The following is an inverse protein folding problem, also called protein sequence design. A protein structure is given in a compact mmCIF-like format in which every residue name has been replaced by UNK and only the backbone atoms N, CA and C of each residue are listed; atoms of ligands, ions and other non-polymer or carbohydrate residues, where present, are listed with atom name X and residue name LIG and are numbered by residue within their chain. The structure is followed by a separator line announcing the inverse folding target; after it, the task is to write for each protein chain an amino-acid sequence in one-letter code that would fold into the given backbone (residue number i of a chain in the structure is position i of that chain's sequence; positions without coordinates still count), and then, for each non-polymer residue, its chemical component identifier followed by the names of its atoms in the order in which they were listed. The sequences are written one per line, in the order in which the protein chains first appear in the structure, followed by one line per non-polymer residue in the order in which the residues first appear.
data_IF_955271081340
#
_entry.id   IF_955271081340
#
_cell.length_a   1.000
_cell.length_b   1.000
_cell.length_c   1.000
_cell.angle_alpha   90.00
_cell.angle_beta   90.00
_cell.angle_gamma   90.00
#
_symmetry.space_group_name_H-M   'P 1'
#
loop_
_entity.id
_entity.type
_entity.pdbx_description
1 polymer ?
#
# COMPACT_ATOMS: atom_id res chain seq x y z
N UNK A 1 17.65 -0.45 16.58
CA UNK A 1 16.16 -1.26 15.72
C UNK A 1 15.61 0.10 14.49
N UNK A 2 15.97 0.14 13.58
CA UNK A 2 15.39 1.46 12.34
C UNK A 2 13.85 0.84 12.81
N UNK A 3 13.56 2.23 13.04
CA UNK A 3 11.91 2.29 12.74
C UNK A 3 11.59 2.03 11.53
N UNK A 4 10.59 1.23 10.64
CA UNK A 4 10.05 0.62 9.67
C UNK A 4 8.62 1.76 9.40
N UNK A 5 8.79 2.65 8.10
CA UNK A 5 7.61 3.25 8.05
C UNK A 5 6.69 2.06 7.30
N UNK A 6 5.75 2.93 6.90
CA UNK A 6 4.49 2.34 6.92
C UNK A 6 4.13 3.13 5.32
N UNK A 7 3.80 2.93 4.08
CA UNK A 7 3.45 3.50 3.10
C UNK A 7 2.13 2.65 2.66
N UNK A 8 1.21 3.58 2.83
CA UNK A 8 -0.12 2.63 1.71
C UNK A 8 -0.33 3.89 0.34
N UNK A 9 -0.24 2.93 -0.92
CA UNK A 9 -0.66 3.31 -1.83
C UNK A 9 -2.50 3.08 -2.58
N UNK A 10 -2.56 3.98 -2.89
CA UNK A 10 -4.29 4.33 -3.35
C UNK A 10 -4.36 5.09 -4.51
N UNK A 11 -5.48 5.52 -4.56
CA UNK A 11 -5.90 6.29 -5.06
C UNK A 11 -7.34 7.06 -5.47
N UNK A 12 -7.51 8.48 -4.84
CA UNK A 12 -8.55 8.92 -5.11
C UNK A 12 -9.74 8.72 -5.77
N UNK A 13 -9.87 7.65 -6.84
CA UNK A 13 -10.46 7.71 -7.67
C UNK A 13 -10.80 5.91 -8.07
N UNK A 14 -10.44 5.26 -6.76
CA UNK A 14 -10.27 4.02 -6.09
C UNK A 14 -11.40 4.18 -4.87
N UNK A 15 -12.69 3.83 -4.69
CA UNK A 15 -13.66 3.30 -4.13
C UNK A 15 -12.62 2.46 -2.62
N UNK A 16 -12.23 1.55 -2.51
CA UNK A 16 -11.84 0.98 -1.88
C UNK A 16 -10.48 1.29 -0.91
N UNK A 17 -9.45 2.22 -1.48
CA UNK A 17 -8.50 3.28 -1.08
C UNK A 17 -9.28 4.33 0.30
N UNK A 18 -10.28 4.90 0.03
CA UNK A 18 -11.18 5.05 1.20
C UNK A 18 -11.10 4.49 2.65
N UNK A 19 -11.97 3.49 2.55
CA UNK A 19 -12.19 2.82 4.05
C UNK A 19 -10.59 2.38 4.60
N UNK A 20 -9.58 1.93 3.69
CA UNK A 20 -8.30 1.51 4.20
C UNK A 20 -7.72 2.37 4.95
N UNK A 21 -7.77 3.57 3.42
CA UNK A 21 -7.28 4.84 4.73
C UNK A 21 -7.49 5.32 6.08
N UNK A 22 -9.38 5.08 6.12
CA UNK A 22 -9.58 5.41 7.26
C UNK A 22 -9.49 4.07 8.25
N UNK A 23 -9.51 3.29 7.92
CA UNK A 23 -9.02 2.06 8.66
C UNK A 23 -7.46 1.81 9.37
N UNK A 24 -6.67 2.85 8.94
CA UNK A 24 -5.33 2.95 9.83
C UNK A 24 -5.68 4.00 10.24
N UNK A 25 -5.76 5.19 10.28
CA UNK A 25 -6.39 6.39 10.72
C UNK A 25 -7.31 5.90 11.78
N UNK A 26 -8.10 5.21 12.01
CA UNK A 26 -8.90 4.60 13.34
C UNK A 26 -8.70 4.09 13.93
N UNK A 27 -7.22 3.50 13.60
CA UNK A 27 -6.30 1.95 14.53
C UNK A 27 -5.00 3.43 15.15
N UNK A 28 -4.88 4.70 14.43
CA UNK A 28 -3.82 5.32 15.13
C UNK A 28 -2.45 4.77 14.32
N UNK A 29 -2.78 4.00 13.42
CA UNK A 29 -1.46 3.65 12.53
C UNK A 29 -0.77 4.77 11.91
N UNK A 30 0.87 5.36 12.00
CA UNK A 30 1.41 6.26 11.56
C UNK A 30 1.61 5.48 10.30
N UNK A 31 0.91 6.07 9.17
CA UNK A 31 1.24 5.73 7.74
C UNK A 31 1.81 6.80 6.94
N UNK A 32 2.17 6.69 5.84
CA UNK A 32 1.90 7.87 4.90
C UNK A 32 1.58 7.64 3.43
N UNK A 33 0.67 8.47 3.27
CA UNK A 33 -0.29 8.09 1.74
C UNK A 33 0.65 8.74 0.73
N UNK A 34 0.41 7.61 -0.72
CA UNK A 34 0.60 7.97 -1.43
C UNK A 34 -0.23 7.64 -2.68
N UNK A 35 -0.92 8.74 -3.21
CA UNK A 35 -1.80 8.87 -4.19
C UNK A 35 -0.80 8.92 -5.72
N UNK A 36 -1.19 7.28 -6.27
CA UNK A 36 -0.76 7.42 -7.96
C UNK A 36 -1.11 8.50 -8.98
N UNK A 37 -2.65 8.67 -8.61
CA UNK A 37 -3.00 9.55 -9.71
C UNK A 37 -2.53 10.59 -9.65
N UNK A 38 -2.68 11.62 -8.47
CA UNK A 38 -1.93 13.01 -8.43
C UNK A 38 -0.49 12.90 -9.05
N UNK A 39 0.27 12.12 -8.81
CA UNK A 39 2.06 11.94 -9.31
C UNK A 39 1.96 10.74 -9.85
N UNK A 40 2.96 10.59 -11.03
CA UNK A 40 3.47 9.56 -11.83
C UNK A 40 4.65 8.92 -11.28
N UNK A 41 5.37 9.49 -10.38
CA UNK A 41 6.62 9.48 -9.46
C UNK A 41 5.86 8.43 -8.42
N UNK A 42 4.70 8.58 -7.75
CA UNK A 42 4.15 7.60 -6.77
C UNK A 42 3.76 6.23 -7.56
N UNK A 43 3.38 6.37 -8.56
CA UNK A 43 2.97 4.91 -9.88
C UNK A 43 4.57 4.36 -10.39
N UNK A 44 5.19 5.03 -10.99
CA UNK A 44 6.29 4.25 -10.92
C UNK A 44 6.88 3.45 -9.58
N UNK A 45 6.83 4.35 -8.83
CA UNK A 45 7.41 3.51 -7.56
C UNK A 45 6.58 2.53 -7.17
N UNK A 46 5.38 2.26 -7.13
CA UNK A 46 4.41 1.08 -6.85
C UNK A 46 4.78 0.07 -8.05
N UNK A 47 5.11 -0.01 -9.37
CA UNK A 47 5.07 -0.34 -10.69
C UNK A 47 6.44 -0.97 -10.48
N UNK A 48 7.48 -0.36 -10.01
CA UNK A 48 9.11 -1.26 -9.85
C UNK A 48 8.76 -1.96 -8.85
N UNK A 49 8.08 -2.54 -7.67
CA UNK A 49 7.84 -3.34 -6.87
C UNK A 49 7.00 -4.38 -7.79
N UNK A 50 5.93 -3.94 -8.15
CA UNK A 50 4.89 -4.47 -8.75
C UNK A 50 5.44 -5.86 -10.02
N UNK A 51 6.10 -5.32 -10.21
CA UNK A 51 6.75 -5.50 -12.02
C UNK A 51 7.88 -6.60 -11.34
N UNK A 52 8.56 -6.71 -10.10
CA UNK A 52 9.97 -7.29 -9.53
C UNK A 52 9.09 -8.60 -8.61
N UNK A 53 8.43 -8.24 -7.97
CA UNK A 53 7.78 -9.16 -6.66
C UNK A 53 6.57 -9.84 -7.05
N UNK A 54 7.04 -11.11 -6.25
CA UNK A 54 5.99 -12.15 -6.85
C UNK A 54 4.41 -12.08 -5.95
N UNK A 55 4.62 -11.74 -4.83
CA UNK A 55 3.96 -10.97 -4.30
C UNK A 55 2.57 -10.12 -5.47
N UNK A 56 2.69 -9.40 -5.93
CA UNK A 56 1.94 -8.66 -7.46
C UNK A 56 1.66 -9.95 -8.41
N UNK A 57 1.92 -11.22 -8.20
CA UNK A 57 1.96 -11.66 -9.34
C UNK A 57 0.61 -12.18 -10.13
N UNK A 58 0.01 -12.15 -8.82
CA UNK A 58 -1.77 -12.51 -9.07
C UNK A 58 -2.17 -11.25 -9.61
N UNK A 59 -2.30 -9.86 -8.81
CA UNK A 59 -3.00 -8.67 -9.36
C UNK A 59 -2.36 -8.58 -10.65
N UNK A 60 -1.22 -8.94 -11.05
CA UNK A 60 -0.52 -8.32 -12.56
C UNK A 60 -1.61 -9.08 -13.33
N UNK A 61 -1.87 -10.98 -12.91
CA UNK A 61 -2.47 -11.58 -14.12
C UNK A 61 -3.59 -11.43 -14.50
N UNK A 62 -4.25 -10.71 -13.16
CA UNK A 62 -5.60 -10.33 -13.19
C UNK A 62 -6.01 -8.79 -14.13
N UNK A 63 -4.61 -8.24 -14.65
CA UNK A 63 -4.72 -6.59 -14.73
C UNK A 63 -5.35 -5.47 -13.90
N UNK A 64 -4.77 -5.78 -12.71
CA UNK A 64 -4.87 -4.93 -11.56
C UNK A 64 -3.76 -4.32 -11.58
N UNK A 65 -4.02 -2.95 -11.03
CA UNK A 65 -3.06 -2.04 -10.31
C UNK A 65 -2.47 -2.55 -9.52
N UNK A 66 -2.94 -3.09 -8.23
CA UNK A 66 -2.71 -3.13 -7.25
C UNK A 66 -3.03 -2.08 -6.16
N UNK A 67 -4.27 -1.57 -6.13
CA UNK A 67 -4.13 -0.72 -4.87
C UNK A 67 -5.31 -0.98 -4.39
N UNK A 68 -5.99 -1.04 -2.45
CA UNK A 68 -4.72 -0.23 -2.22
C UNK A 68 -3.17 -1.33 -1.74
N UNK A 69 -2.25 -0.62 -1.75
CA UNK A 69 -1.26 -1.73 -1.28
C UNK A 69 -0.62 -0.82 -0.13
N UNK A 70 -0.89 -1.12 0.66
CA UNK A 70 0.67 -1.38 2.08
C UNK A 70 1.84 -1.78 2.44
N UNK A 71 2.76 -0.92 2.02
CA UNK A 71 3.96 -1.52 1.99
C UNK A 71 4.92 -1.08 3.51
N UNK A 72 4.98 -1.93 4.01
CA UNK A 72 6.07 -2.11 5.11
C UNK A 72 7.93 -1.47 4.83
N UNK A 73 8.46 -0.21 5.54
CA UNK A 73 9.56 -0.03 5.04
C UNK A 73 10.02 0.34 3.38
N UNK A 74 10.87 -0.23 2.97
CA UNK A 74 11.13 -0.27 1.32
C UNK A 74 10.85 -1.40 0.47
N UNK A 75 10.24 -1.99 0.96
CA UNK A 75 9.25 -3.17 -0.08
C UNK A 75 9.54 -4.52 0.79
N UNK A 76 9.95 -3.86 1.86
CA UNK A 76 9.99 -5.66 2.69
C UNK A 76 8.83 -6.52 3.11
N UNK A 77 7.90 -5.74 2.97
CA UNK A 77 6.12 -6.29 2.62
C UNK A 77 5.29 -5.74 2.45
N UNK A 78 4.42 -6.20 1.57
CA UNK A 78 3.12 -6.11 0.85
C UNK A 78 2.10 -6.27 1.45
N UNK A 79 0.92 -5.76 1.94
CA UNK A 79 -0.02 -6.04 2.08
C UNK A 79 -1.54 -5.68 1.63
N UNK A 80 -1.98 -6.25 0.58
CA UNK A 80 -3.48 -5.10 -0.32
C UNK A 80 -4.29 -5.48 0.07
N UNK A 81 -4.74 -5.88 1.60
CA UNK A 81 -5.85 -5.79 2.20
C UNK A 81 -4.89 -5.65 3.94
N UNK A 82 -5.54 -4.09 4.44
CA UNK A 82 -4.87 -3.77 5.62
C UNK A 82 -6.34 -4.04 6.99
N UNK A 83 -7.10 -4.43 6.74
CA UNK A 83 -8.04 -5.50 7.59
C UNK A 83 -7.65 -6.46 8.48
N UNK A 84 -6.70 -7.10 6.82
CA UNK A 84 -6.30 -8.62 7.31
C UNK A 84 -4.83 -7.97 7.94
N UNK A 85 -4.08 -7.21 7.80
CA UNK A 85 -2.63 -6.56 8.02
C UNK A 85 -2.39 -6.70 9.78
N UNK A 86 -1.28 -7.29 10.02
CA UNK A 86 -0.80 -7.59 11.09
C UNK A 86 0.01 -6.13 11.37
N UNK A 87 -0.48 -5.23 11.99
CA UNK A 87 -0.51 -3.88 12.28
C UNK A 87 -0.03 -3.39 13.76
N UNK A 88 0.50 -4.68 14.83
CA UNK A 88 0.37 -4.54 15.69
C UNK A 88 1.62 -3.93 16.48
N UNK A 89 2.58 -4.09 15.53
CA UNK A 89 3.72 -3.22 15.70
C UNK A 89 3.74 -1.46 15.37
N UNK A 90 3.18 -1.01 15.18
CA UNK A 90 2.80 0.69 14.62
C UNK A 90 1.45 1.21 14.74
N UNK A 91 0.47 0.46 15.75
CA UNK A 91 -0.34 1.18 16.90
C UNK A 91 0.58 2.02 18.10
#
# INVERSE_FOLDING_TARGET
MAKRQLFLFGSKLCPDCGPAKGYLEKKGVKFRYFDITEDLGHLKFLLKYRDERAEFGELKREGKIGIPCLMVGNGEEFFFDVTTADLSEWL
#
